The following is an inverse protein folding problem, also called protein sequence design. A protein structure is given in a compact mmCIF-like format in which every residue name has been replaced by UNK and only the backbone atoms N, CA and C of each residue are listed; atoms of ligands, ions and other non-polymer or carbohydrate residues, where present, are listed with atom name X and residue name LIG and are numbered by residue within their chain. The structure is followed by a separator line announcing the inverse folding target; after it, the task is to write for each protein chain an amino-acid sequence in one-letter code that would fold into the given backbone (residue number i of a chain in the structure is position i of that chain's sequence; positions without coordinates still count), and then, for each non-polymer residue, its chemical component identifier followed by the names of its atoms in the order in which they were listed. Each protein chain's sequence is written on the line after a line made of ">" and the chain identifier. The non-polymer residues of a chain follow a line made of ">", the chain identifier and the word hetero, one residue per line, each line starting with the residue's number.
data_IF_948448595777
#
_entry.id   IF_948448595777
#
_cell.length_a   1.000
_cell.length_b   1.000
_cell.length_c   1.000
_cell.angle_alpha   90.00
_cell.angle_beta   90.00
_cell.angle_gamma   90.00
#
_symmetry.space_group_name_H-M   'P 1'
#
loop_
_entity.id
_entity.type
_entity.pdbx_description
1 polymer ?
#
# COMPACT_ATOMS: atom_id res chain seq x y z
N UNK A 1 -29.41 11.02 -23.27
CA UNK A 1 -28.41 11.14 -21.37
C UNK A 1 -27.27 12.56 -22.25
N UNK A 2 -27.55 12.81 -21.16
CA UNK A 2 -27.02 14.70 -21.37
C UNK A 2 -25.33 14.34 -21.03
N UNK A 3 -24.60 15.35 -21.72
CA UNK A 3 -23.15 14.79 -22.12
C UNK A 3 -22.94 14.83 -21.00
N UNK A 4 -22.76 15.72 -20.18
CA UNK A 4 -22.54 15.72 -18.05
C UNK A 4 -22.86 14.78 -17.63
N UNK A 5 -24.12 13.72 -17.47
CA UNK A 5 -23.91 12.71 -16.99
C UNK A 5 -23.07 11.62 -17.40
N UNK A 6 -23.03 11.72 -18.70
CA UNK A 6 -21.38 10.94 -19.17
C UNK A 6 -20.03 11.45 -18.66
N UNK A 7 -19.93 12.58 -18.36
CA UNK A 7 -18.69 12.85 -18.09
C UNK A 7 -18.28 12.80 -16.32
N UNK A 8 -19.61 12.98 -15.94
CA UNK A 8 -19.61 12.42 -14.53
C UNK A 8 -19.48 11.20 -14.19
N UNK A 9 -20.40 10.08 -14.82
CA UNK A 9 -19.98 8.66 -14.93
C UNK A 9 -18.77 8.18 -14.81
N UNK A 10 -17.93 8.75 -16.16
CA UNK A 10 -16.75 8.63 -16.58
C UNK A 10 -15.43 8.18 -15.70
N UNK A 11 -15.99 9.56 -15.21
CA UNK A 11 -15.12 10.30 -13.88
C UNK A 11 -15.28 9.52 -12.69
N UNK A 12 -16.25 8.87 -12.06
CA UNK A 12 -16.70 8.36 -11.27
C UNK A 12 -16.00 6.81 -11.42
N UNK A 13 -16.02 6.30 -12.31
CA UNK A 13 -15.83 5.08 -12.61
C UNK A 13 -14.31 5.09 -12.84
N UNK A 14 -13.67 6.21 -12.94
CA UNK A 14 -12.34 6.06 -13.41
C UNK A 14 -11.62 6.44 -12.02
N UNK A 15 -12.01 7.20 -10.71
CA UNK A 15 -11.72 7.15 -9.72
C UNK A 15 -11.58 6.04 -8.42
N UNK A 16 -13.17 5.18 -8.96
CA UNK A 16 -13.17 3.90 -8.33
C UNK A 16 -12.06 2.94 -8.44
N UNK A 17 -11.43 2.66 -9.99
CA UNK A 17 -10.55 1.65 -10.46
C UNK A 17 -9.25 2.43 -9.80
N UNK A 18 -8.90 3.80 -9.93
CA UNK A 18 -7.83 3.95 -9.36
C UNK A 18 -8.07 3.55 -8.00
N UNK A 19 -9.06 3.97 -7.11
CA UNK A 19 -9.12 3.68 -5.30
C UNK A 19 -8.30 1.95 -4.93
N UNK A 20 -9.26 1.42 -6.25
CA UNK A 20 -8.88 0.13 -6.12
C UNK A 20 -7.51 -0.19 -6.15
N UNK A 21 -6.73 0.17 -7.40
CA UNK A 21 -5.51 -0.09 -7.77
C UNK A 21 -4.79 0.38 -6.50
N UNK A 22 -4.71 1.40 -5.83
CA UNK A 22 -4.29 2.43 -4.99
C UNK A 22 -4.06 0.84 -3.51
N UNK A 23 -5.47 0.68 -3.08
CA UNK A 23 -5.93 -0.32 -2.23
C UNK A 23 -4.90 -1.69 -2.18
N UNK A 24 -4.93 -2.70 -3.57
CA UNK A 24 -4.26 -3.26 -3.95
C UNK A 24 -2.72 -3.36 -3.70
N UNK A 25 -2.25 -1.89 -4.08
CA UNK A 25 -0.66 -1.92 -4.47
C UNK A 25 -0.14 -1.30 -2.60
N UNK A 26 -1.04 -1.02 -2.05
CA UNK A 26 -0.96 -0.94 -0.31
C UNK A 26 -0.78 -2.23 0.22
N UNK A 27 -2.01 -3.56 -0.11
CA UNK A 27 -1.97 -4.53 0.64
C UNK A 27 -0.94 -5.39 0.46
N UNK A 28 -0.16 -4.82 -1.19
CA UNK A 28 0.72 -5.66 -1.51
C UNK A 28 2.21 -5.29 -1.07
N UNK A 29 2.39 -3.86 -0.92
CA UNK A 29 3.56 -3.65 -0.06
C UNK A 29 3.41 -4.43 1.67
N UNK A 30 2.27 -4.44 2.42
CA UNK A 30 2.15 -4.50 3.49
C UNK A 30 2.24 -6.16 3.74
N UNK A 31 2.02 -6.64 2.75
CA UNK A 31 2.55 -8.64 2.76
C UNK A 31 3.80 -8.55 2.38
N UNK A 32 4.46 -7.97 1.30
CA UNK A 32 5.84 -7.74 0.96
C UNK A 32 6.54 -7.65 2.11
N UNK A 33 6.43 -6.43 2.94
CA UNK A 33 6.94 -5.80 4.00
C UNK A 33 7.34 -7.51 5.06
N UNK A 34 5.86 -7.65 5.43
CA UNK A 34 5.72 -8.96 6.30
C UNK A 34 5.95 -10.15 5.61
N UNK A 35 6.26 -10.18 4.51
CA UNK A 35 7.11 -11.64 4.37
C UNK A 35 8.52 -11.44 4.01
N UNK A 36 8.96 -10.61 3.76
CA UNK A 36 10.36 -10.15 3.81
C UNK A 36 11.18 -9.69 5.17
N UNK A 37 10.39 -9.20 5.92
CA UNK A 37 11.03 -8.99 7.48
C UNK A 37 10.83 -10.46 7.94
N UNK A 38 10.24 -11.27 7.67
CA UNK A 38 10.57 -12.68 8.40
C UNK A 38 11.79 -12.84 8.28
N UNK A 39 12.59 -12.99 7.23
CA UNK A 39 13.67 -13.31 6.71
C UNK A 39 14.98 -12.57 6.71
N UNK A 40 14.69 -11.06 6.83
CA UNK A 40 15.48 -10.22 6.88
C UNK A 40 15.46 -8.55 8.48
N UNK A 41 14.34 -9.27 8.96
CA UNK A 41 14.62 -8.38 9.95
C UNK A 41 15.16 -8.89 11.70
N UNK A 42 15.54 -8.25 12.17
CA UNK A 42 15.62 -9.04 13.57
C UNK A 42 14.47 -8.40 14.69
N UNK A 43 13.70 -7.54 14.32
CA UNK A 43 12.45 -7.28 14.84
C UNK A 43 11.25 -7.76 13.94
N UNK A 44 9.94 -8.26 14.86
CA UNK A 44 8.85 -8.91 14.51
C UNK A 44 8.38 -8.08 13.36
N UNK A 45 8.45 -9.23 12.77
CA UNK A 45 7.56 -9.38 11.28
C UNK A 45 6.03 -8.92 11.54
N UNK A 46 5.10 -8.88 12.21
CA UNK A 46 4.07 -7.83 12.57
C UNK A 46 3.91 -6.35 12.85
N UNK A 47 5.38 -6.18 13.24
CA UNK A 47 5.54 -4.57 13.56
C UNK A 47 5.80 -3.32 12.53
N UNK A 48 6.58 -3.98 11.39
CA UNK A 48 6.92 -3.70 10.23
C UNK A 48 5.41 -3.72 9.15
N UNK A 49 4.22 -4.26 9.20
CA UNK A 49 3.32 -4.54 8.68
C UNK A 49 2.64 -3.66 8.92
N UNK A 50 2.31 -3.36 10.17
CA UNK A 50 1.57 -2.00 11.11
C UNK A 50 1.94 -0.85 10.58
N UNK A 51 3.47 -0.52 11.05
CA UNK A 51 4.43 0.25 10.39
C UNK A 51 3.80 0.73 9.24
N UNK A 52 3.78 -0.21 7.68
CA UNK A 52 3.63 -0.31 6.74
C UNK A 52 2.24 0.18 6.59
N UNK A 53 1.05 -0.35 7.33
CA UNK A 53 -0.45 -0.10 7.20
C UNK A 53 -0.41 1.58 7.87
N UNK A 54 -0.11 1.61 8.43
CA UNK A 54 -0.68 3.03 9.63
C UNK A 54 0.24 4.20 8.53
N UNK A 55 1.75 4.08 7.78
CA UNK A 55 1.99 5.08 7.54
C UNK A 55 2.64 4.62 6.33
N UNK A 56 2.32 4.40 5.32
CA UNK A 56 2.25 4.09 3.90
C UNK A 56 3.84 3.58 3.50
N UNK A 57 3.73 4.87 2.94
CA UNK A 57 5.75 5.20 1.96
C UNK A 57 6.42 5.22 3.16
N UNK A 58 5.97 6.25 4.14
CA UNK A 58 7.17 5.62 5.67
C UNK A 58 7.47 4.84 6.22
N UNK A 59 6.56 4.30 6.43
CA UNK A 59 6.62 2.84 6.79
C UNK A 59 7.53 1.87 5.53
N UNK A 60 7.22 1.82 4.65
CA UNK A 60 8.27 1.33 3.28
C UNK A 60 9.28 1.82 3.27
N UNK A 61 9.88 3.05 3.53
CA UNK A 61 11.07 3.37 3.13
C UNK A 61 11.53 3.26 5.12
N UNK A 62 11.00 3.60 6.15
CA UNK A 62 11.56 3.27 7.28
C UNK A 62 12.05 1.62 7.55
N UNK A 63 11.36 0.73 6.65
CA UNK A 63 11.40 -0.63 6.99
C UNK A 63 12.84 -0.76 5.69
N UNK A 64 13.37 -0.19 4.86
CA UNK A 64 14.53 -0.25 3.82
C UNK A 64 15.29 0.23 4.63
N UNK A 65 15.33 1.06 5.09
CA UNK A 65 16.49 1.97 5.91
C UNK A 65 16.54 0.70 7.24
N UNK A 66 15.81 0.78 8.41
CA UNK A 66 15.70 0.03 9.62
C UNK A 66 15.46 -1.21 10.12
N UNK A 67 14.68 -1.65 8.90
CA UNK A 67 14.04 -2.55 9.27
C UNK A 67 14.73 -3.90 8.59
N UNK A 68 15.09 -3.71 7.43
CA UNK A 68 16.21 -5.00 6.77
C UNK A 68 17.47 -4.71 7.41
N UNK A 69 18.03 -5.77 8.61
CA UNK A 69 19.16 -5.85 9.07
C UNK A 69 19.53 -6.88 8.58
N UNK A 70 19.40 -7.77 8.27
CA UNK A 70 20.03 -9.59 7.34
C UNK A 70 19.95 -9.27 5.74
#
# INVERSE_FOLDING_TARGET
>A
MSPILLQEALAGGIAFLFGLLVLLVQLAIIVWIYSDAQQRSDQPAFLWAIVAFLAPLLGLVLYFIIGRTR
#
